data_IF_174010496104
#
_entry.id   IF_174010496104
#
_cell.length_a   1.000
_cell.length_b   1.000
_cell.length_c   1.000
_cell.angle_alpha   90.00
_cell.angle_beta   90.00
_cell.angle_gamma   90.00
#
_symmetry.space_group_name_H-M   'P 1'
#
loop_
_entity.id
_entity.type
_entity.pdbx_description
1 polymer ?
#
# COMPACT_ATOMS: atom_id res chain seq x y z
N UNK A 1 -46.84 -10.07 28.15
CA UNK A 1 -46.32 -8.60 27.36
C UNK A 1 -44.76 -9.20 26.86
N UNK A 2 -44.19 -8.92 26.41
CA UNK A 2 -42.57 -8.35 25.69
C UNK A 2 -41.65 -7.88 26.70
N UNK A 3 -40.66 -8.23 26.95
CA UNK A 3 -39.76 -7.28 27.90
C UNK A 3 -39.14 -6.29 26.97
N UNK A 4 -39.27 -5.10 27.51
CA UNK A 4 -38.58 -4.08 26.48
C UNK A 4 -37.57 -4.37 26.45
N UNK A 5 -36.65 -4.41 25.53
CA UNK A 5 -35.09 -4.51 24.92
C UNK A 5 -33.89 -3.65 26.19
N UNK A 6 -33.14 -4.15 26.38
CA UNK A 6 -32.58 -3.62 27.75
C UNK A 6 -31.34 -1.85 26.73
N UNK A 7 -31.37 -1.30 27.29
CA UNK A 7 -30.17 -0.16 26.64
C UNK A 7 -29.46 -0.53 26.28
N UNK A 8 -28.39 -1.70 26.48
CA UNK A 8 -27.53 -2.77 25.53
C UNK A 8 -27.89 -3.20 24.40
N UNK A 9 -28.54 -3.86 24.47
CA UNK A 9 -29.49 -4.00 23.31
C UNK A 9 -29.78 -3.10 22.45
N UNK A 10 -30.40 -2.53 22.74
CA UNK A 10 -30.82 -1.26 22.23
C UNK A 10 -29.94 -0.53 21.36
N UNK A 11 -29.04 -0.35 21.86
CA UNK A 11 -27.39 0.31 21.18
C UNK A 11 -26.81 -0.90 20.46
N UNK A 12 -26.68 -2.04 20.90
CA UNK A 12 -26.24 -3.45 19.94
C UNK A 12 -27.17 -3.12 18.49
N UNK A 13 -28.62 -2.92 18.57
CA UNK A 13 -29.16 -2.81 17.19
C UNK A 13 -28.43 -1.58 16.20
N UNK A 14 -28.63 -0.24 17.11
CA UNK A 14 -27.95 0.60 16.16
C UNK A 14 -26.48 0.33 15.87
N UNK A 15 -25.49 -0.37 16.31
CA UNK A 15 -24.36 -0.41 16.02
C UNK A 15 -23.79 -1.54 14.76
N UNK A 16 -24.83 -2.43 14.90
CA UNK A 16 -24.78 -3.85 13.70
C UNK A 16 -24.66 -3.28 12.37
N UNK A 17 -25.79 -2.45 12.14
CA UNK A 17 -25.52 -1.73 10.53
C UNK A 17 -24.50 -1.17 10.05
N UNK A 18 -24.54 -0.44 11.47
CA UNK A 18 -22.40 0.52 11.36
C UNK A 18 -21.64 -0.19 10.84
N UNK A 19 -21.37 -1.33 12.21
CA UNK A 19 -20.25 -2.02 11.55
C UNK A 19 -20.28 -3.19 10.03
N UNK A 20 -21.65 -3.37 10.08
CA UNK A 20 -21.50 -4.03 8.70
C UNK A 20 -21.25 -3.39 7.76
N UNK A 21 -21.64 -1.89 7.25
CA UNK A 21 -21.70 -1.00 6.61
C UNK A 21 -19.72 -0.74 6.35
N UNK A 22 -19.24 -0.27 7.28
CA UNK A 22 -17.81 -0.19 7.28
C UNK A 22 -17.34 -1.35 7.13
N UNK A 23 -17.60 -2.51 7.67
CA UNK A 23 -17.12 -3.96 6.93
C UNK A 23 -17.03 -4.01 5.00
N UNK A 24 -18.35 -3.52 4.62
CA UNK A 24 -18.43 -4.04 3.45
C UNK A 24 -17.84 -2.73 2.69
N UNK A 25 -17.69 -1.32 3.16
CA UNK A 25 -16.85 -0.43 2.43
C UNK A 25 -15.38 -0.75 2.34
N UNK A 26 -14.81 -1.53 3.42
CA UNK A 26 -13.47 -2.22 3.43
C UNK A 26 -13.19 -2.98 2.18
N UNK A 27 -13.50 -2.85 1.26
CA UNK A 27 -13.20 -3.44 0.10
C UNK A 27 -13.94 -4.96 0.08
N UNK A 28 -15.24 -5.19 0.30
CA UNK A 28 -15.47 -6.04 0.42
C UNK A 28 -15.30 -7.14 1.86
N UNK A 29 -15.07 -6.08 2.41
CA UNK A 29 -14.84 -6.69 4.22
C UNK A 29 -13.35 -6.86 4.54
N UNK A 30 -12.44 -6.24 4.11
CA UNK A 30 -11.19 -6.42 4.62
C UNK A 30 -10.47 -6.37 5.91
N UNK A 31 -11.43 -5.35 6.78
CA UNK A 31 -10.99 -4.96 7.85
C UNK A 31 -11.72 -6.06 9.14
N UNK A 32 -10.76 -6.33 10.17
CA UNK A 32 -10.89 -6.69 10.97
C UNK A 32 -11.11 -5.95 12.64
N UNK A 33 -11.33 -5.84 13.76
CA UNK A 33 -12.33 -5.35 14.39
C UNK A 33 -11.71 -4.33 14.90
N UNK A 34 -10.36 -4.42 14.65
CA UNK A 34 -9.66 -3.23 15.13
C UNK A 34 -9.63 -2.24 14.04
N UNK A 35 -9.60 -2.33 12.83
CA UNK A 35 -9.68 -0.95 12.00
C UNK A 35 -11.43 -0.75 12.05
N UNK A 36 -12.46 -1.68 11.87
CA UNK A 36 -12.99 -1.22 11.66
C UNK A 36 -13.95 -0.23 13.16
N UNK A 37 -13.35 -0.61 14.57
CA UNK A 37 -13.35 0.24 15.79
C UNK A 37 -13.07 1.73 15.62
N UNK A 38 -11.65 1.92 14.95
CA UNK A 38 -10.85 3.12 14.44
C UNK A 38 -11.56 3.87 13.29
N UNK A 39 -12.53 2.99 12.36
CA UNK A 39 -13.02 3.71 11.45
C UNK A 39 -14.41 4.36 12.13
N UNK A 40 -15.01 3.54 12.39
CA UNK A 40 -16.18 4.15 13.67
C UNK A 40 -16.04 5.14 14.25
N UNK A 41 -14.47 5.44 15.25
CA UNK A 41 -14.78 6.61 16.33
C UNK A 41 -13.87 7.57 15.08
N UNK A 42 -13.47 7.01 13.84
CA UNK A 42 -13.15 8.72 12.86
C UNK A 42 -14.24 8.90 12.49
N UNK A 43 -15.39 8.27 12.00
CA UNK A 43 -16.75 8.65 11.85
C UNK A 43 -17.91 9.01 13.10
N UNK A 44 -17.37 9.83 13.93
CA UNK A 44 -17.90 10.00 15.47
C UNK A 44 -18.74 9.30 16.05
N UNK A 45 -18.43 7.97 16.12
CA UNK A 45 -19.29 6.54 16.40
C UNK A 45 -18.54 6.11 17.74
N UNK A 46 -18.55 6.68 18.76
CA UNK A 46 -18.00 6.58 20.41
C UNK A 46 -18.51 5.07 20.77
N UNK A 47 -17.56 3.71 20.59
CA UNK A 47 -17.72 2.29 20.94
C UNK A 47 -16.43 1.85 21.21
N UNK A 48 -16.95 0.96 22.10
CA UNK A 48 -15.67 0.20 22.84
C UNK A 48 -15.14 -0.81 22.24
N UNK A 49 -14.21 -1.21 21.57
CA UNK A 49 -13.49 -1.91 20.85
C UNK A 49 -13.89 -3.30 21.35
N UNK A 50 -13.90 -3.44 22.52
CA UNK A 50 -14.57 -4.82 22.88
C UNK A 50 -16.20 -5.58 22.41
N UNK A 51 -16.68 -4.32 22.13
CA UNK A 51 -18.10 -4.55 21.91
C UNK A 51 -17.64 -4.82 20.34
N UNK A 52 -17.94 -3.68 19.37
CA UNK A 52 -16.69 -4.16 18.21
C UNK A 52 -16.74 -5.86 18.04
N UNK A 53 -15.82 -6.41 18.53
CA UNK A 53 -15.28 -7.53 18.33
C UNK A 53 -16.11 -8.67 19.19
N UNK A 54 -17.16 -8.43 19.91
CA UNK A 54 -17.96 -8.95 20.32
C UNK A 54 -19.51 -9.25 19.40
N UNK A 55 -19.58 -7.73 18.64
CA UNK A 55 -21.16 -8.22 17.46
C UNK A 55 -20.12 -8.64 16.70
N UNK A 56 -19.16 -8.22 15.73
CA UNK A 56 -18.73 -9.03 14.67
C UNK A 56 -18.34 -10.39 14.68
N UNK A 57 -18.14 -11.07 15.85
CA UNK A 57 -18.06 -12.69 16.52
C UNK A 57 -19.88 -12.70 16.07
N UNK A 58 -20.48 -12.62 16.53
CA UNK A 58 -21.86 -12.58 16.72
C UNK A 58 -22.79 -12.81 15.16
N UNK A 59 -22.30 -11.83 14.74
CA UNK A 59 -22.65 -11.74 13.05
C UNK A 59 -21.71 -12.72 12.37
N UNK A 60 -20.72 -13.44 12.75
CA UNK A 60 -19.88 -13.89 11.88
C UNK A 60 -19.28 -13.27 11.12
N UNK A 61 -18.98 -11.81 11.16
CA UNK A 61 -17.99 -10.88 10.40
C UNK A 61 -16.65 -10.96 10.92
N UNK A 62 -15.27 -11.23 9.52
CA UNK A 62 -14.19 -11.72 10.44
C UNK A 62 -13.51 -10.92 8.96
N UNK A 63 -12.29 -10.49 9.51
CA UNK A 63 -11.42 -9.99 8.27
C UNK A 63 -10.23 -10.44 8.02
N UNK A 64 -9.51 -9.92 6.59
CA UNK A 64 -8.76 -10.56 6.23
C UNK A 64 -7.62 -10.57 7.05
N UNK A 65 -7.05 -12.14 7.42
CA UNK A 65 -5.81 -12.62 7.94
C UNK A 65 -4.25 -12.68 7.06
N UNK A 66 -3.90 -12.34 7.50
CA UNK A 66 -2.34 -12.76 7.12
C UNK A 66 -1.56 -13.90 6.92
N UNK A 67 -2.24 -14.83 5.93
CA UNK A 67 -1.64 -16.46 5.51
C UNK A 67 0.03 -16.38 6.10
N UNK A 68 0.42 -17.93 6.08
CA UNK A 68 1.60 -18.07 6.81
C UNK A 68 3.22 -18.64 5.56
N UNK A 69 2.28 -17.85 4.56
CA UNK A 69 3.02 -18.60 3.26
C UNK A 69 4.56 -17.61 2.79
N UNK A 70 5.79 -17.77 3.09
CA UNK A 70 6.71 -17.48 2.38
C UNK A 70 7.11 -18.42 1.26
N UNK A 71 7.60 -17.58 0.07
CA UNK A 71 7.93 -18.16 -1.01
C UNK A 71 9.18 -17.35 -1.25
N UNK A 72 10.55 -17.42 -1.28
CA UNK A 72 11.36 -16.77 -1.96
C UNK A 72 11.47 -16.79 -3.66
N UNK A 73 11.22 -15.70 -4.26
CA UNK A 73 10.89 -15.97 -5.70
C UNK A 73 12.35 -15.01 -5.99
N UNK A 74 13.05 -14.27 -5.80
CA UNK A 74 14.09 -13.41 -6.48
C UNK A 74 15.32 -14.66 -7.01
N UNK A 75 15.48 -14.53 -8.25
CA UNK A 75 16.20 -14.96 -8.81
C UNK A 75 17.83 -13.81 -9.17
N UNK A 76 19.10 -13.69 -8.60
CA UNK A 76 20.10 -12.69 -8.32
C UNK A 76 20.76 -12.77 -9.94
N UNK A 77 21.23 -11.63 -10.66
CA UNK A 77 21.96 -11.61 -11.73
C UNK A 77 23.68 -11.04 -11.32
N UNK A 78 24.35 -12.58 -11.32
CA UNK A 78 25.84 -11.74 -10.74
C UNK A 78 27.00 -10.70 -11.15
N UNK A 79 26.13 -10.69 -12.74
CA UNK A 79 27.58 -10.13 -13.61
C UNK A 79 27.23 -8.47 -14.49
N UNK A 80 26.07 -7.87 -13.47
CA UNK A 80 25.85 -6.44 -13.74
C UNK A 80 26.62 -5.36 -12.45
N UNK A 81 27.33 -4.02 -13.31
CA UNK A 81 27.83 -2.97 -11.95
C UNK A 81 26.19 -2.90 -11.83
N UNK A 82 26.53 -2.15 -10.10
CA UNK A 82 25.31 -2.43 -9.42
C UNK A 82 25.37 -1.07 -8.11
N UNK A 83 24.25 -0.46 -8.42
CA UNK A 83 23.39 0.81 -7.50
C UNK A 83 24.42 0.36 -6.15
N UNK A 84 24.82 1.28 -4.69
CA UNK A 84 25.10 0.74 -3.72
C UNK A 84 23.46 0.96 -2.84
N UNK A 85 23.32 -0.08 -1.85
CA UNK A 85 22.51 0.10 -1.10
C UNK A 85 22.59 1.67 0.15
N UNK A 86 21.81 2.17 -0.30
CA UNK A 86 21.55 3.79 0.17
C UNK A 86 20.47 3.36 1.37
N UNK A 87 19.64 2.86 1.95
CA UNK A 87 18.62 2.01 2.89
C UNK A 87 18.71 2.11 3.91
N UNK A 88 19.93 0.73 3.82
CA UNK A 88 20.44 -0.08 4.95
C UNK A 88 19.42 -0.23 5.85
N UNK A 89 18.49 -0.93 5.42
CA UNK A 89 16.97 -1.29 6.09
C UNK A 89 16.38 -0.30 6.77
N UNK A 90 16.49 0.89 6.90
CA UNK A 90 16.23 2.23 7.42
C UNK A 90 14.69 2.74 6.10
N UNK A 91 13.69 1.87 6.45
CA UNK A 91 12.61 2.22 5.49
C UNK A 91 11.54 3.60 6.27
N UNK A 92 12.77 4.13 6.33
CA UNK A 92 12.02 6.16 7.08
C UNK A 92 12.38 6.60 6.09
N UNK A 93 11.21 7.55 5.75
CA UNK A 93 11.38 8.68 5.11
C UNK A 93 10.97 10.00 5.76
N UNK A 94 11.28 11.35 5.93
CA UNK A 94 11.41 12.05 6.73
C UNK A 94 10.11 13.35 5.88
N UNK A 95 9.62 13.39 4.54
CA UNK A 95 8.66 14.03 4.04
C UNK A 95 8.28 12.93 2.69
N UNK A 96 7.21 13.02 1.77
CA UNK A 96 6.74 12.51 0.60
C UNK A 96 8.14 12.71 -0.46
N UNK A 97 8.23 11.82 -1.37
CA UNK A 97 8.92 11.79 -1.96
C UNK A 97 10.96 11.97 -2.17
N UNK A 98 11.06 11.47 -0.75
CA UNK A 98 12.48 11.05 -0.48
C UNK A 98 12.91 9.67 -0.65
N UNK A 99 11.90 8.78 -0.44
CA UNK A 99 12.54 7.53 -0.49
C UNK A 99 11.18 7.03 -1.36
N UNK A 100 11.35 6.10 -2.36
CA UNK A 100 10.57 5.04 -2.94
C UNK A 100 11.08 3.33 -3.00
N UNK A 101 10.10 2.67 -3.01
CA UNK A 101 10.33 1.21 -2.56
C UNK A 101 9.44 0.48 -4.00
N UNK A 102 10.17 -0.08 -4.40
CA UNK A 102 9.94 -0.69 -5.62
C UNK A 102 10.03 -2.06 -6.13
N UNK A 103 8.70 -2.98 -5.81
CA UNK A 103 8.54 -4.72 -6.12
C UNK A 103 7.80 -5.05 -6.78
N UNK A 104 7.96 -6.12 -7.29
CA UNK A 104 7.46 -7.36 -8.30
C UNK A 104 6.32 -8.75 -8.05
N UNK A 105 5.01 -8.79 -8.10
CA UNK A 105 4.35 -9.90 -7.93
C UNK A 105 3.79 -10.60 -8.99
N UNK A 106 3.63 -11.57 -9.10
CA UNK A 106 2.59 -12.51 -9.90
C UNK A 106 1.59 -12.91 -9.41
N UNK A 107 0.95 -13.07 -10.69
CA UNK A 107 -0.75 -13.80 -9.92
C UNK A 107 -0.98 -14.62 -11.43
N UNK A 108 -1.05 -15.78 -10.61
CA UNK A 108 -2.04 -16.72 -11.53
C UNK A 108 -3.01 -16.96 -12.35
N UNK A 109 -3.51 -16.70 -13.65
CA UNK A 109 -4.59 -16.31 -14.78
C UNK A 109 -5.05 -17.83 -15.41
N UNK A 110 -5.79 -18.00 -15.83
CA UNK A 110 -6.26 -18.58 -16.84
C UNK A 110 -6.19 -18.96 -17.48
N UNK A 111 -5.07 -17.54 -17.90
CA UNK A 111 -4.56 -17.42 -19.55
C UNK A 111 -2.76 -17.13 -19.19
N UNK A 112 -2.96 -17.62 -18.10
CA UNK A 112 -0.92 -17.97 -18.04
C UNK A 112 -0.51 -17.06 -16.79
N UNK A 113 0.89 -16.60 -16.44
CA UNK A 113 1.15 -15.46 -15.60
C UNK A 113 0.52 -14.34 -15.79
N UNK A 114 0.47 -13.27 -15.66
CA UNK A 114 0.14 -12.03 -15.07
C UNK A 114 1.24 -11.55 -13.64
N UNK A 115 2.17 -10.09 -14.18
CA UNK A 115 3.09 -9.58 -13.35
C UNK A 115 2.31 -8.43 -12.99
N UNK A 116 2.74 -8.04 -11.81
CA UNK A 116 2.24 -6.59 -11.31
C UNK A 116 3.81 -5.63 -10.54
N UNK A 117 4.26 -4.61 -11.19
CA UNK A 117 5.37 -3.42 -10.38
C UNK A 117 4.36 -3.24 -9.56
N UNK A 118 4.57 -2.24 -8.53
CA UNK A 118 4.32 -1.31 -7.71
C UNK A 118 5.90 -0.42 -7.55
N UNK A 119 5.27 0.59 -7.22
CA UNK A 119 6.30 1.58 -6.80
C UNK A 119 5.21 2.66 -5.28
N UNK A 120 5.91 2.67 -4.13
CA UNK A 120 5.49 3.10 -3.02
C UNK A 120 6.29 4.01 -2.25
N UNK A 121 5.85 5.06 -1.97
CA UNK A 121 6.40 5.96 -1.05
C UNK A 121 6.39 5.48 -0.15
N UNK A 122 7.39 5.59 0.75
CA UNK A 122 8.01 5.42 1.94
C UNK A 122 7.22 5.89 3.03
N UNK A 123 7.45 7.80 3.01
CA UNK A 123 6.63 8.07 3.88
C UNK A 123 5.30 8.51 3.79
N UNK A 124 4.59 8.49 2.90
CA UNK A 124 2.98 8.51 2.61
C UNK A 124 2.34 6.80 2.85
N UNK A 125 3.29 5.88 2.76
CA UNK A 125 2.91 4.86 2.35
C UNK A 125 1.88 4.46 1.11
N UNK A 126 1.66 5.70 0.36
CA UNK A 126 1.37 5.59 -1.21
C UNK A 126 1.32 5.00 -2.46
N UNK A 127 0.70 3.90 -3.08
CA UNK A 127 1.09 3.52 -4.45
C UNK A 127 1.13 4.60 -5.36
N UNK A 128 2.57 5.37 -5.55
CA UNK A 128 2.63 6.14 -6.16
C UNK A 128 2.47 5.88 -8.07
N UNK A 129 3.01 4.65 -8.37
CA UNK A 129 3.32 3.98 -9.37
C UNK A 129 2.86 2.37 -9.84
N UNK A 130 1.88 1.86 -10.76
CA UNK A 130 1.89 0.54 -10.86
C UNK A 130 2.08 0.19 -12.06
N UNK A 131 1.91 -1.22 -12.62
CA UNK A 131 1.55 -1.61 -13.61
C UNK A 131 1.72 -2.91 -14.24
N UNK A 132 0.65 -3.76 -14.48
CA UNK A 132 0.27 -4.94 -15.00
C UNK A 132 0.76 -5.24 -16.67
N UNK A 133 1.54 -6.18 -16.13
CA UNK A 133 1.80 -7.23 -17.64
C UNK A 133 1.69 -8.87 -17.84
N UNK A 134 1.61 -9.42 -19.06
CA UNK A 134 1.58 -10.80 -18.82
C UNK A 134 3.60 -11.15 -19.40
N UNK A 135 4.06 -10.23 -19.17
CA UNK A 135 5.69 -10.03 -19.90
C UNK A 135 6.39 -9.53 -18.04
N UNK A 136 7.39 -10.36 -17.92
CA UNK A 136 8.26 -10.12 -16.89
C UNK A 136 9.65 -9.00 -17.33
N UNK A 137 9.22 -8.44 -18.85
CA UNK A 137 10.40 -7.55 -19.02
C UNK A 137 10.82 -5.85 -18.15
N UNK A 138 12.19 -5.54 -18.78
CA UNK A 138 12.21 -4.72 -17.92
C UNK A 138 10.91 -3.29 -18.71
N UNK A 139 10.50 -3.55 -19.60
CA UNK A 139 9.14 -2.23 -19.76
C UNK A 139 8.15 -2.46 -18.74
N UNK A 140 7.45 -3.48 -17.67
CA UNK A 140 6.87 -3.46 -16.93
C UNK A 140 6.99 -2.38 -15.31
N UNK A 141 8.42 -2.67 -15.18
CA UNK A 141 9.25 -1.81 -14.21
C UNK A 141 9.46 -0.46 -14.23
N UNK A 142 9.76 -0.31 -15.92
CA UNK A 142 9.74 1.43 -16.47
C UNK A 142 8.42 2.17 -16.28
N UNK A 143 7.28 1.13 -16.94
CA UNK A 143 6.07 1.93 -16.86
C UNK A 143 5.32 2.36 -15.32
N UNK A 144 5.74 1.33 -14.51
CA UNK A 144 5.12 1.44 -13.42
C UNK A 144 6.06 2.97 -12.50
N UNK A 145 7.58 3.01 -12.89
CA UNK A 145 8.03 4.05 -12.71
C UNK A 145 7.86 5.40 -13.38
N UNK A 146 7.24 5.36 -14.33
CA UNK A 146 7.15 6.20 -15.51
C UNK A 146 5.32 6.95 -15.01
N UNK A 147 4.95 6.57 -14.77
CA UNK A 147 3.64 6.79 -13.58
C UNK A 147 3.37 7.11 -12.43
N UNK A 148 4.89 6.63 -11.52
CA UNK A 148 4.82 7.31 -10.25
C UNK A 148 5.70 8.58 -10.68
N UNK A 149 6.89 9.10 -11.52
CA UNK A 149 6.95 10.34 -11.96
C UNK A 149 6.30 11.45 -12.72
N UNK A 150 5.27 10.36 -13.08
CA UNK A 150 3.98 11.30 -13.77
C UNK A 150 3.16 11.48 -12.62
N UNK A 151 3.03 10.96 -12.04
CA UNK A 151 1.94 10.96 -10.36
C UNK A 151 2.38 12.02 -9.93
N UNK A 152 3.59 12.57 -9.80
CA UNK A 152 4.16 13.40 -8.69
C UNK A 152 5.37 14.69 -9.49
N UNK A 153 4.60 14.94 -10.99
CA UNK A 153 5.15 15.52 -11.93
C UNK A 153 5.43 16.86 -11.31
N UNK A 154 4.32 17.69 -10.44
CA UNK A 154 4.08 19.56 -9.87
C UNK A 154 5.27 18.82 -8.74
N UNK A 155 5.96 18.44 -7.83
CA UNK A 155 6.72 18.10 -7.12
C UNK A 155 8.08 17.83 -7.17
N UNK A 156 9.05 18.21 -6.03
CA UNK A 156 10.69 18.12 -6.86
C UNK A 156 10.82 16.64 -6.01
N UNK A 157 11.35 15.81 -7.16
CA UNK A 157 12.50 15.00 -6.88
C UNK A 157 13.38 14.51 -6.74
N UNK A 158 14.60 16.19 -6.87
CA UNK A 158 15.99 16.10 -6.92
C UNK A 158 16.63 15.36 -5.86
N UNK A 159 15.49 14.64 -4.69
CA UNK A 159 16.64 14.26 -3.16
C UNK A 159 15.84 13.19 -3.28
N UNK A 160 15.24 12.41 -4.63
CA UNK A 160 14.72 11.04 -4.11
C UNK A 160 15.45 9.97 -4.35
N UNK A 161 15.63 9.09 -3.27
CA UNK A 161 16.02 7.73 -3.43
C UNK A 161 15.20 6.61 -4.32
N UNK A 162 14.82 6.12 -5.26
CA UNK A 162 14.66 4.45 -5.38
C UNK A 162 15.15 3.52 -5.04
N UNK A 163 14.50 2.62 -4.51
CA UNK A 163 15.26 1.54 -3.72
C UNK A 163 14.52 0.39 -4.49
N UNK A 164 14.97 -0.59 -5.56
CA UNK A 164 14.50 -2.08 -5.09
C UNK A 164 15.11 -3.26 -4.87
N UNK A 165 14.50 -4.14 -4.95
CA UNK A 165 15.82 -5.67 -5.03
C UNK A 165 16.35 -5.65 -6.47
N UNK A 166 17.38 -6.63 -6.37
CA UNK A 166 18.32 -7.04 -7.36
C UNK A 166 17.61 -7.99 -8.42
N UNK A 167 15.94 -7.66 -8.70
CA UNK A 167 15.41 -8.12 -10.05
C UNK A 167 16.04 -7.59 -11.20
N UNK A 168 16.12 -8.59 -12.43
CA UNK A 168 17.08 -8.16 -13.43
C UNK A 168 16.42 -6.86 -14.24
N UNK A 169 14.91 -6.77 -13.77
CA UNK A 169 14.01 -5.75 -14.55
C UNK A 169 14.55 -4.64 -13.76
N UNK A 170 14.82 -4.05 -12.78
CA UNK A 170 15.59 -3.04 -11.70
C UNK A 170 16.91 -2.89 -12.22
N UNK A 171 17.42 -3.39 -12.46
CA UNK A 171 18.99 -3.41 -13.11
C UNK A 171 19.18 -3.50 -14.56
N UNK A 172 18.14 -3.47 -15.63
CA UNK A 172 18.32 -2.91 -17.00
C UNK A 172 19.34 -2.17 -16.99
N UNK A 173 19.56 -1.37 -17.92
CA UNK A 173 20.28 -0.11 -18.37
C UNK A 173 19.55 0.66 -18.87
N UNK A 174 18.04 0.59 -19.04
CA UNK A 174 17.08 1.50 -19.83
C UNK A 174 16.31 1.80 -18.20
N UNK A 175 16.54 0.98 -17.53
CA UNK A 175 15.94 1.84 -16.00
C UNK A 175 16.47 2.26 -15.43
N UNK A 176 17.51 2.15 -15.40
CA UNK A 176 19.12 3.09 -14.55
C UNK A 176 19.06 4.77 -15.42
N UNK A 177 19.09 4.44 -16.79
CA UNK A 177 19.23 5.54 -17.85
C UNK A 177 17.72 6.56 -16.83
N UNK A 178 16.87 6.01 -17.22
CA UNK A 178 15.28 6.80 -16.71
C UNK A 178 15.53 7.15 -15.32
N UNK A 179 15.98 6.60 -14.45
CA UNK A 179 16.00 7.19 -13.16
C UNK A 179 17.21 8.59 -13.26
N UNK A 180 18.01 8.40 -13.85
CA UNK A 180 19.30 9.46 -14.00
C UNK A 180 18.90 10.62 -15.11
N UNK A 181 17.95 10.16 -15.70
CA UNK A 181 17.35 11.41 -16.29
C UNK A 181 16.33 12.17 -15.81
N UNK A 182 15.61 11.61 -14.27
CA UNK A 182 14.74 12.26 -13.70
C UNK A 182 15.36 12.64 -12.46
N UNK A 183 16.89 12.55 -12.51
CA UNK A 183 17.77 13.34 -11.56
C UNK A 183 17.49 12.40 -10.15
N UNK A 184 16.76 10.75 -9.94
CA UNK A 184 16.28 10.13 -9.03
C UNK A 184 17.68 9.36 -8.67
N UNK A 185 18.14 8.83 -7.64
CA UNK A 185 19.31 8.18 -7.53
C UNK A 185 18.97 6.98 -7.16
N UNK A 186 19.60 5.96 -7.83
CA UNK A 186 19.25 4.70 -7.31
C UNK A 186 20.19 3.82 -6.25
N UNK A 187 19.39 3.10 -5.46
CA UNK A 187 19.42 2.01 -4.63
C UNK A 187 19.08 0.77 -4.84
N UNK A 188 19.70 -0.37 -4.72
CA UNK A 188 19.47 -1.54 -4.80
C UNK A 188 20.17 -2.58 -3.54
N UNK A 189 19.23 -3.28 -2.76
CA UNK A 189 19.58 -3.74 -1.57
C UNK A 189 20.81 -5.17 -1.91
N UNK A 190 21.15 -5.46 -1.17
CA UNK A 190 22.24 -6.50 -0.70
C UNK A 190 22.10 -7.98 -1.07
N UNK A 191 22.87 -8.69 -1.23
CA UNK A 191 22.81 -10.16 -2.02
C UNK A 191 21.87 -10.91 -0.85
N UNK A 192 21.02 -11.62 -0.84
CA UNK A 192 20.31 -12.42 -0.47
C UNK A 192 19.65 -12.45 0.96
N UNK A 193 19.44 -11.16 1.16
CA UNK A 193 18.79 -10.81 2.46
C UNK A 193 17.59 -10.32 2.19
N UNK A 194 16.81 -11.06 2.49
CA UNK A 194 14.89 -10.82 2.37
C UNK A 194 14.40 -9.44 3.55
N UNK A 195 15.39 -9.28 3.76
CA UNK A 195 15.06 -7.88 4.84
C UNK A 195 15.49 -6.02 4.37
N UNK A 196 16.33 -6.31 3.36
CA UNK A 196 16.34 -5.26 2.38
C UNK A 196 15.19 -4.43 1.44
N UNK A 197 14.28 -4.99 1.27
CA UNK A 197 13.56 -4.67 0.64
C UNK A 197 11.89 -5.28 1.34
N UNK A 198 11.84 -4.94 2.77
CA UNK A 198 10.56 -5.23 3.76
C UNK A 198 9.57 -4.50 3.41
N UNK A 199 9.52 -3.82 3.39
CA UNK A 199 8.33 -2.53 3.14
C UNK A 199 7.75 -2.97 1.88
N UNK A 200 8.38 -2.92 0.46
CA UNK A 200 7.30 -3.30 -0.48
C UNK A 200 7.37 -4.83 -0.77
N UNK A 201 7.57 -5.90 -0.13
CA UNK A 201 7.21 -7.27 0.11
C UNK A 201 6.02 -7.59 1.35
N UNK A 202 6.26 -6.20 2.07
CA UNK A 202 5.02 -6.12 3.30
C UNK A 202 3.78 -5.64 2.46
N UNK A 203 3.55 -5.17 1.33
CA UNK A 203 2.75 -4.32 0.52
C UNK A 203 2.68 -5.76 -0.40
N UNK A 204 3.44 -6.11 -1.08
CA UNK A 204 2.87 -7.05 -2.01
C UNK A 204 2.30 -8.55 -1.42
N UNK A 205 2.49 -8.90 0.26
CA UNK A 205 2.04 -9.51 1.30
C UNK A 205 0.30 -8.84 1.48
N UNK A 206 0.25 -7.78 1.54
CA UNK A 206 -1.39 -6.96 1.68
C UNK A 206 -2.03 -6.99 0.58
N UNK A 207 -1.19 -7.01 -0.91
CA UNK A 207 -2.05 -6.79 -1.78
C UNK A 207 -2.52 -8.24 -2.10
N UNK A 208 -1.90 -8.92 -1.75
CA UNK A 208 -2.22 -10.77 -2.33
C UNK A 208 -3.39 -11.17 -0.95
N UNK A 209 -3.26 -10.95 -0.17
CA UNK A 209 -4.10 -11.34 0.89
C UNK A 209 -5.72 -10.62 0.92
N UNK A 210 -5.35 -9.20 0.58
CA UNK A 210 -6.86 -8.31 0.87
C UNK A 210 -6.99 -8.11 -0.95
N UNK A 211 -6.43 -8.79 -1.67
CA UNK A 211 -7.30 -8.45 -3.33
C UNK A 211 -7.17 -9.73 -3.86
N UNK A 212 -6.07 -10.61 -4.14
CA UNK A 212 -5.61 -11.45 -5.25
C UNK A 212 -6.44 -13.26 -4.41
N UNK A 213 -6.34 -13.50 -3.46
CA UNK A 213 -6.16 -14.64 -2.52
C UNK A 213 -8.01 -14.68 -2.42
N UNK A 214 -8.56 -13.21 -2.21
CA UNK A 214 -10.17 -13.43 -1.63
C UNK A 214 -11.03 -13.36 -3.53
N UNK A 215 -10.66 -12.65 -4.54
CA UNK A 215 -11.38 -12.41 -5.54
C UNK A 215 -11.11 -13.49 -6.82
N UNK A 216 -9.77 -14.49 -6.89
CA UNK A 216 -10.07 -14.99 -7.75
C UNK A 216 -11.23 -16.11 -7.89
N UNK A 217 -10.99 -16.94 -8.69
CA UNK A 217 -9.86 -17.55 -9.98
C UNK A 217 -9.51 -15.89 -10.62
N UNK A 218 -9.10 -15.55 -11.25
CA UNK A 218 -8.32 -14.48 -12.23
C UNK A 218 -8.43 -15.44 -13.85
N UNK A 219 -8.95 -14.46 -14.46
CA UNK A 219 -9.35 -14.66 -15.88
C UNK A 219 -8.27 -14.25 -17.04
N UNK A 220 -7.75 -13.33 -16.86
CA UNK A 220 -6.36 -12.69 -17.69
C UNK A 220 -5.77 -11.93 -17.44
N UNK A 221 -5.13 -10.81 -17.55
CA UNK A 221 -4.04 -9.68 -17.09
C UNK A 221 -5.28 -8.58 -16.96
N UNK A 222 -6.07 -8.11 -18.37
CA UNK A 222 -6.66 -7.13 -18.14
C UNK A 222 -7.95 -7.26 -16.80
N UNK A 223 -8.53 -8.27 -16.39
CA UNK A 223 -9.40 -8.73 -15.03
C UNK A 223 -8.27 -8.01 -13.71
N UNK A 224 -6.75 -8.76 -13.70
CA UNK A 224 -6.30 -8.37 -12.80
C UNK A 224 -5.85 -6.82 -12.88
N UNK A 225 -5.25 -6.14 -13.79
CA UNK A 225 -5.65 -5.03 -13.94
C UNK A 225 -6.65 -4.26 -13.65
N UNK A 226 -7.64 -3.90 -13.73
CA UNK A 226 -9.28 -3.87 -13.47
C UNK A 226 -9.05 -3.46 -12.08
N UNK A 227 -9.12 -4.90 -11.42
CA UNK A 227 -9.42 -4.92 -9.92
C UNK A 227 -8.19 -4.12 -9.15
N UNK A 228 -7.00 -4.61 -9.65
CA UNK A 228 -5.76 -3.31 -9.18
C UNK A 228 -5.82 -2.11 -9.13
N UNK A 229 -6.28 -1.56 -10.02
CA UNK A 229 -6.97 -0.15 -10.07
C UNK A 229 -8.01 0.45 -9.29
N UNK A 230 -8.88 -0.34 -8.69
CA UNK A 230 -9.55 -0.65 -7.68
C UNK A 230 -9.29 -0.34 -6.00
N UNK A 231 -8.24 -1.37 -6.20
CA UNK A 231 -7.46 -1.73 -4.78
C UNK A 231 -6.26 -0.10 -4.86
N UNK A 232 -5.50 0.11 -5.72
CA UNK A 232 -5.14 1.11 -5.61
C UNK A 232 -5.81 2.77 -5.22
N UNK A 233 -6.35 2.26 -6.23
CA UNK A 233 -7.53 3.95 -5.47
C UNK A 233 -8.17 3.78 -3.98
N UNK A 234 -8.59 2.51 -3.49
CA UNK A 234 -9.26 2.24 -2.50
C UNK A 234 -7.82 2.22 -1.17
N UNK A 235 -6.65 1.51 -1.56
CA UNK A 235 -5.50 1.74 -0.59
C UNK A 235 -5.27 3.07 -0.41
N UNK A 236 -4.77 3.79 -1.43
CA UNK A 236 -4.12 5.10 -0.95
C UNK A 236 -5.68 6.40 -0.54
N UNK A 237 -6.67 6.31 -0.49
CA UNK A 237 -7.84 7.04 -0.37
C UNK A 237 -8.54 6.61 0.52
N UNK A 238 -9.01 5.49 0.61
CA UNK A 238 -9.83 5.15 1.62
C UNK A 238 -9.19 4.30 2.93
N UNK A 239 -8.23 3.26 2.66
CA UNK A 239 -7.74 1.85 3.55
C UNK A 239 -6.96 2.81 4.94
N UNK A 240 -7.54 2.50 5.97
CA UNK A 240 -6.59 2.99 6.98
C UNK A 240 -5.73 2.34 7.71
N UNK A 241 -3.87 2.78 7.73
CA UNK A 241 -3.00 2.54 7.84
C UNK A 241 -2.49 2.39 9.37
N UNK A 242 -2.10 1.55 9.91
CA UNK A 242 -1.73 1.09 11.38
C UNK A 242 -0.91 2.37 11.27
N UNK A 243 0.62 2.24 11.08
CA UNK A 243 1.52 2.84 10.90
C UNK A 243 1.72 4.12 10.43
N UNK A 244 0.65 4.92 9.62
CA UNK A 244 -0.33 6.28 9.74
C UNK A 244 -1.31 7.00 10.84
N UNK A 245 -1.14 5.73 11.99
CA UNK A 245 -2.16 5.98 13.07
C UNK A 245 -3.92 6.54 12.29
N UNK A 246 -4.27 4.87 11.84
CA UNK A 246 -5.36 4.59 11.46
C UNK A 246 -5.85 5.91 10.25
N UNK A 247 -5.18 7.11 9.14
CA UNK A 247 -5.29 7.55 8.23
C UNK A 247 -5.05 7.34 7.17
N UNK A 248 -5.57 7.19 5.88
CA UNK A 248 -5.59 6.50 4.79
C UNK A 248 -4.34 7.47 3.96
N UNK A 249 -3.22 6.84 3.01
CA UNK A 249 -2.22 7.38 2.66
C UNK A 249 -2.26 8.90 2.14
N UNK A 250 -3.03 9.36 1.67
CA UNK A 250 -3.63 10.67 0.86
C UNK A 250 -3.86 11.33 1.90
N UNK A 251 -4.72 11.10 3.15
CA UNK A 251 -5.13 12.40 3.66
C UNK A 251 -3.90 12.22 4.85
N UNK A 252 -2.92 11.42 5.10
CA UNK A 252 -1.92 11.35 5.68
C UNK A 252 -0.53 12.61 5.04
N UNK A 253 -0.47 11.99 3.91
CA UNK A 253 0.24 13.34 3.17
C UNK A 253 -0.08 14.33 2.85
N UNK A 254 -1.21 14.58 2.76
CA UNK A 254 -2.02 16.26 2.58
C UNK A 254 -1.98 16.78 3.93
N UNK A 255 -2.19 16.43 5.17
CA UNK A 255 -2.38 16.84 6.61
C UNK A 255 -0.51 17.46 6.26
N UNK A 256 0.42 16.76 5.95
CA UNK A 256 1.86 16.98 5.81
C UNK A 256 2.39 18.05 5.21
N UNK A 257 1.63 18.37 4.24
CA UNK A 257 1.77 19.35 2.96
C UNK A 257 0.95 20.78 3.84
N UNK A 258 -0.04 20.81 4.49
CA UNK A 258 -0.54 21.95 4.99
C UNK A 258 -0.27 22.27 6.50
N UNK A 259 0.43 21.28 7.24
CA UNK A 259 1.81 21.60 8.57
C UNK A 259 2.74 22.65 7.39
N UNK A 260 3.30 22.11 7.08
CA UNK A 260 4.44 23.37 6.29
C UNK A 260 4.33 24.52 5.95
N UNK A 261 2.94 23.92 4.94
CA UNK A 261 2.88 25.58 4.23
C UNK A 261 1.92 26.33 5.52
N UNK A 262 1.82 26.30 6.45
CA UNK A 262 1.13 26.78 7.71
C UNK A 262 2.34 27.40 8.63
N UNK A 263 3.77 26.55 8.87
CA UNK A 263 5.01 26.84 9.30
C UNK A 263 5.31 27.79 8.42
N UNK A 264 5.64 28.03 7.06
CA UNK A 264 6.21 29.38 6.29
C UNK A 264 5.53 30.29 6.11
N UNK A 265 3.84 30.51 6.11
CA UNK A 265 3.78 31.57 6.29
C UNK A 265 3.85 32.14 8.23
N UNK A 266 3.86 31.57 8.90
CA UNK A 266 3.76 31.88 10.09
C UNK A 266 5.39 32.35 10.25
N UNK A 267 6.22 32.07 9.35
CA UNK A 267 7.80 32.51 9.31
C UNK A 267 7.39 33.90 8.82
N UNK A 268 7.23 33.78 7.61
CA UNK A 268 7.18 35.37 6.71
C UNK A 268 6.21 36.33 7.53
N UNK A 269 5.61 35.95 8.70
CA UNK A 269 4.79 36.84 9.34
C UNK A 269 5.43 37.38 10.48
N UNK A 270 6.88 36.95 10.72
CA UNK A 270 7.42 37.20 12.05
C UNK A 270 8.81 38.11 11.36
N UNK A 271 8.77 38.35 9.67
CA UNK A 271 10.04 39.10 9.29
C UNK A 271 9.69 40.45 8.88
#
# INVERSE_FOLDING_TARGET
MARLPSARAQRDEVLRPEIHRVHQASLDGCYGAKKIWKQLQREGITVANCTVRRLMKAEGITGVRRGRQFKITTIADENQLRPNDLVDRQFVASAPNRLWVADLTYIKTHTGWTYVAFVIDVFSRSIVGWQASTSLRSDLAIDALEMAIYSRNSQDLSQLVHHSDRGVQYLSIRYSERLGSADIVASVGSKGDSYDNALAESFNGLYKNELIHRKGPWRNVEHVEWETLKYVDWFNNRRIHEALDYVPPAEFEAAYYESNESETLAVLETI
#
